data_IF_944503401763
#
_entry.id   IF_944503401763
#
_cell.length_a   1.000
_cell.length_b   1.000
_cell.length_c   1.000
_cell.angle_alpha   90.00
_cell.angle_beta   90.00
_cell.angle_gamma   90.00
#
_symmetry.space_group_name_H-M   'P 1'
#
loop_
_entity.id
_entity.type
_entity.pdbx_description
1 polymer ?
#
# COMPACT_ATOMS: atom_id res chain seq x y z
N UNK A 1 -19.59 -28.53 -13.53
CA UNK A 1 -19.36 -27.57 -12.74
C UNK A 1 -18.23 -27.57 -12.00
N UNK A 2 -17.53 -26.11 -12.00
CA UNK A 2 -16.03 -26.19 -11.39
C UNK A 2 -16.27 -26.01 -10.68
N UNK A 3 -14.89 -26.82 -9.64
CA UNK A 3 -14.82 -26.97 -7.93
C UNK A 3 -13.82 -25.29 -7.97
N UNK A 4 -14.10 -24.29 -7.50
CA UNK A 4 -13.47 -22.88 -7.08
C UNK A 4 -13.01 -23.52 -5.74
N UNK A 5 -12.04 -23.00 -5.35
CA UNK A 5 -11.17 -22.96 -3.86
C UNK A 5 -11.73 -22.47 -2.99
N UNK A 6 -12.31 -22.51 -1.84
CA UNK A 6 -12.92 -22.03 -0.80
C UNK A 6 -12.76 -20.56 -0.67
N UNK A 7 -11.62 -20.53 -0.70
CA UNK A 7 -11.18 -18.73 -0.17
C UNK A 7 -11.29 -18.09 -1.24
N UNK A 8 -11.33 -18.53 -2.63
CA UNK A 8 -11.50 -17.72 -3.97
C UNK A 8 -13.17 -17.48 -4.10
N UNK A 9 -14.27 -18.56 -3.74
CA UNK A 9 -15.46 -18.50 -3.14
C UNK A 9 -15.78 -17.27 -2.54
N UNK A 10 -15.15 -17.36 -1.02
CA UNK A 10 -15.09 -16.32 0.21
C UNK A 10 -14.74 -15.16 -0.09
N UNK A 11 -13.95 -15.05 -1.47
CA UNK A 11 -13.25 -13.49 -2.15
C UNK A 11 -14.55 -12.72 -3.16
N UNK A 12 -15.05 -14.13 -3.69
CA UNK A 12 -16.40 -13.50 -4.51
C UNK A 12 -17.77 -13.37 -3.97
N UNK A 13 -17.85 -13.69 -2.60
CA UNK A 13 -18.97 -13.53 -2.18
C UNK A 13 -19.50 -12.16 -1.71
N UNK A 14 -20.40 -11.27 -2.15
CA UNK A 14 -20.93 -10.18 -1.27
C UNK A 14 -21.48 -9.81 -0.70
N UNK A 15 -22.47 -11.50 -0.49
CA UNK A 15 -23.63 -11.04 0.22
C UNK A 15 -23.12 -11.87 1.68
N UNK A 16 -22.08 -12.33 2.21
CA UNK A 16 -20.85 -12.77 2.95
C UNK A 16 -20.58 -11.41 3.58
N UNK A 17 -21.32 -11.54 5.04
CA UNK A 17 -20.88 -10.48 6.37
C UNK A 17 -21.60 -9.62 5.75
N UNK A 18 -20.34 -8.74 6.42
CA UNK A 18 -21.17 -7.07 6.42
C UNK A 18 -20.43 -6.25 5.30
N UNK A 19 -19.95 -7.08 3.84
CA UNK A 19 -19.06 -6.79 3.10
C UNK A 19 -20.32 -5.79 1.72
N UNK A 20 -21.02 -5.92 1.81
CA UNK A 20 -22.10 -5.32 0.50
C UNK A 20 -22.72 -3.98 1.25
N UNK A 21 -22.24 -3.84 2.85
CA UNK A 21 -22.56 -2.56 3.16
C UNK A 21 -21.60 -2.13 3.37
N UNK A 22 -20.55 -2.65 3.93
CA UNK A 22 -18.93 -1.57 4.00
C UNK A 22 -18.68 -1.28 2.44
N UNK A 23 -18.70 -1.81 1.44
CA UNK A 23 -19.04 -1.93 -0.12
C UNK A 23 -19.37 0.09 0.26
N UNK A 24 -20.78 -0.33 0.12
CA UNK A 24 -21.65 1.05 0.49
C UNK A 24 -21.15 2.50 0.76
N UNK A 25 -20.91 1.78 2.35
CA UNK A 25 -20.58 2.60 2.86
C UNK A 25 -19.13 3.40 2.88
N UNK A 26 -18.39 2.83 1.58
CA UNK A 26 -17.04 3.01 1.03
C UNK A 26 -17.34 4.44 0.10
N UNK A 27 -18.05 4.08 -0.79
CA UNK A 27 -18.52 4.83 -1.61
C UNK A 27 -19.18 6.35 -0.87
N UNK A 28 -19.87 5.96 0.80
CA UNK A 28 -19.94 7.41 1.09
C UNK A 28 -18.80 8.19 1.44
N UNK A 29 -18.30 7.21 1.96
CA UNK A 29 -17.09 8.00 2.67
C UNK A 29 -15.90 8.45 1.71
N UNK A 30 -15.79 7.80 0.56
CA UNK A 30 -14.96 8.72 -0.47
C UNK A 30 -15.56 10.02 -0.88
N UNK A 31 -16.97 9.61 -1.13
CA UNK A 31 -17.76 11.47 -1.29
C UNK A 31 -17.31 12.46 -0.36
N UNK A 32 -17.47 11.81 0.85
CA UNK A 32 -17.19 12.64 1.74
C UNK A 32 -15.68 13.26 2.25
N UNK A 33 -14.91 12.88 1.68
CA UNK A 33 -13.37 12.82 1.61
C UNK A 33 -13.38 14.93 0.60
N UNK A 34 -12.00 15.27 1.27
CA UNK A 34 -11.71 16.51 0.29
C UNK A 34 -11.74 16.41 -0.94
N UNK A 35 -11.86 17.13 -1.85
CA UNK A 35 -11.15 16.97 -3.03
C UNK A 35 -9.65 17.09 -3.31
N UNK A 36 -9.27 16.06 -3.92
CA UNK A 36 -7.27 15.86 -3.94
C UNK A 36 -6.88 17.13 -5.47
N UNK A 37 -8.00 16.90 -6.13
CA UNK A 37 -7.71 17.74 -7.10
C UNK A 37 -7.74 19.92 -7.10
N UNK A 38 -6.59 20.47 -7.39
CA UNK A 38 -6.73 22.01 -7.89
C UNK A 38 -6.30 22.34 -6.44
N UNK A 39 -5.52 21.81 -5.49
CA UNK A 39 -4.87 21.91 -4.11
C UNK A 39 -3.60 22.20 -4.81
N UNK A 40 -3.07 23.57 -4.02
CA UNK A 40 -1.62 24.49 -4.67
C UNK A 40 -0.88 23.87 -2.91
N UNK A 41 0.26 23.37 -3.40
CA UNK A 41 1.10 22.96 -2.46
C UNK A 41 2.34 23.54 -2.88
N UNK A 42 2.52 24.63 -3.76
CA UNK A 42 3.84 25.31 -3.83
C UNK A 42 3.13 26.35 -4.73
N UNK A 43 3.63 27.86 -4.08
CA UNK A 43 3.60 29.12 -4.49
C UNK A 43 4.26 30.32 -4.18
N UNK A 44 4.81 30.43 -5.79
CA UNK A 44 6.19 31.82 -5.54
C UNK A 44 5.99 32.86 -6.76
N UNK A 45 6.05 34.43 -6.24
CA UNK A 45 6.25 35.22 -7.24
C UNK A 45 7.98 35.54 -7.48
N UNK A 46 8.14 35.10 -9.02
CA UNK A 46 8.96 35.35 -9.78
C UNK A 46 9.56 36.39 -9.75
N UNK A 47 8.98 37.39 -10.28
CA UNK A 47 8.97 38.69 -10.42
C UNK A 47 7.63 39.65 -10.41
N UNK A 48 7.82 40.73 -9.97
CA UNK A 48 6.79 41.99 -10.53
C UNK A 48 5.78 41.07 -11.32
N UNK A 49 4.49 41.09 -11.20
CA UNK A 49 3.59 40.58 -12.08
C UNK A 49 3.47 38.93 -12.59
N UNK A 50 4.27 38.06 -12.26
CA UNK A 50 5.08 36.66 -12.27
C UNK A 50 4.79 35.98 -11.60
N UNK A 51 4.01 34.89 -11.22
CA UNK A 51 3.29 34.08 -10.52
C UNK A 51 3.57 32.72 -10.52
N UNK A 52 4.15 31.62 -9.97
CA UNK A 52 4.32 30.53 -9.66
C UNK A 52 3.52 29.42 -8.87
N UNK A 53 2.28 28.47 -9.51
CA UNK A 53 1.93 27.79 -8.26
C UNK A 53 2.51 26.31 -9.11
N UNK A 54 2.05 25.04 -8.05
CA UNK A 54 2.26 23.87 -7.94
C UNK A 54 0.94 23.56 -7.54
N UNK A 55 0.03 22.90 -8.46
CA UNK A 55 -1.50 22.71 -8.49
C UNK A 55 -1.66 20.97 -8.68
N UNK A 56 -2.24 20.11 -7.76
CA UNK A 56 -2.46 19.07 -8.28
C UNK A 56 -3.41 18.85 -9.14
N UNK A 57 -3.18 17.72 -9.76
CA UNK A 57 -4.52 17.18 -10.72
C UNK A 57 -4.64 15.60 -11.30
N UNK A 58 -5.79 14.96 -11.77
CA UNK A 58 -5.52 13.82 -12.03
C UNK A 58 -4.48 13.07 -13.09
N UNK A 59 -3.85 11.77 -12.40
CA UNK A 59 -2.84 11.10 -13.36
C UNK A 59 -3.15 10.97 -14.59
N UNK A 60 -5.08 10.69 -14.91
CA UNK A 60 -5.41 10.47 -16.06
C UNK A 60 -6.44 8.90 -16.31
N UNK A 61 -5.83 8.49 -16.90
CA UNK A 61 -6.81 7.20 -17.28
C UNK A 61 -5.99 6.01 -16.50
N UNK A 62 -7.08 5.41 -15.45
CA UNK A 62 -6.31 3.72 -15.02
C UNK A 62 -6.88 2.74 -15.60
N UNK A 63 -5.72 2.02 -15.77
CA UNK A 63 -6.17 0.35 -15.80
C UNK A 63 -6.35 -0.22 -14.60
N UNK A 64 -7.35 -0.80 -14.16
CA UNK A 64 -7.39 -1.88 -13.09
C UNK A 64 -7.30 -3.63 -13.32
N UNK A 65 -6.44 -4.41 -12.97
CA UNK A 65 -6.40 -5.75 -13.25
C UNK A 65 -6.65 -6.21 -11.77
N UNK A 66 -7.96 -7.06 -11.54
CA UNK A 66 -8.21 -7.58 -10.25
C UNK A 66 -8.84 -8.88 -10.53
N UNK A 67 -8.58 -9.88 -9.57
CA UNK A 67 -8.44 -11.04 -9.28
C UNK A 67 -9.88 -11.70 -8.14
N UNK A 68 -11.19 -12.49 -8.25
CA UNK A 68 -11.66 -12.73 -7.53
C UNK A 68 -12.46 -11.64 -6.30
N UNK A 69 -12.64 -10.30 -7.11
CA UNK A 69 -12.89 -9.67 -5.92
C UNK A 69 -13.97 -8.78 -6.71
N UNK A 70 -15.06 -8.40 -6.77
CA UNK A 70 -16.31 -7.79 -7.41
C UNK A 70 -15.98 -6.54 -6.56
N UNK A 71 -16.05 -6.13 -5.41
CA UNK A 71 -16.09 -4.93 -5.26
C UNK A 71 -15.40 -3.95 -5.32
N UNK A 72 -13.90 -4.59 -5.88
CA UNK A 72 -13.04 -3.78 -6.67
C UNK A 72 -13.48 -2.79 -7.60
N UNK A 73 -15.26 -3.45 -8.12
CA UNK A 73 -15.19 -2.48 -9.36
C UNK A 73 -15.60 -0.66 -8.68
N UNK A 74 -16.61 -1.16 -7.59
CA UNK A 74 -17.02 -0.12 -7.00
C UNK A 74 -16.06 1.03 -6.64
N UNK A 75 -15.15 -0.10 -5.49
CA UNK A 75 -14.17 0.57 -4.70
C UNK A 75 -13.18 1.90 -5.62
N UNK A 76 -12.84 1.05 -6.96
CA UNK A 76 -12.09 1.98 -7.78
C UNK A 76 -12.67 3.33 -8.40
N UNK A 77 -14.06 2.50 -9.01
CA UNK A 77 -15.03 3.65 -9.59
C UNK A 77 -15.18 5.10 -9.01
N UNK A 78 -15.37 4.88 -7.18
CA UNK A 78 -15.36 5.81 -6.03
C UNK A 78 -14.27 6.58 -6.18
N UNK A 79 -13.44 5.94 -6.08
CA UNK A 79 -11.60 6.83 -6.12
C UNK A 79 -11.42 7.35 -7.39
N UNK A 80 -11.67 6.93 -8.69
CA UNK A 80 -11.16 7.32 -9.91
C UNK A 80 -12.15 8.57 -9.92
N UNK A 81 -13.31 8.77 -9.86
CA UNK A 81 -14.64 9.35 -10.14
C UNK A 81 -14.08 10.77 -9.26
N UNK A 82 -14.01 10.70 -7.92
CA UNK A 82 -13.47 11.20 -6.54
C UNK A 82 -12.20 12.15 -7.15
N UNK A 83 -11.24 11.49 -7.80
CA UNK A 83 -9.88 11.91 -7.99
C UNK A 83 -9.92 12.31 -9.58
N UNK A 84 -10.49 12.63 -10.30
CA UNK A 84 -11.08 12.84 -11.36
C UNK A 84 -10.08 12.29 -12.40
N UNK A 85 -9.67 11.06 -12.38
CA UNK A 85 -9.43 9.87 -13.15
C UNK A 85 -10.76 9.00 -13.98
N UNK A 86 -10.27 8.74 -15.09
CA UNK A 86 -11.38 7.98 -15.67
C UNK A 86 -10.54 6.35 -15.57
N UNK A 87 -11.32 5.11 -15.46
CA UNK A 87 -11.01 3.83 -15.42
C UNK A 87 -11.53 2.83 -16.35
N UNK A 88 -10.75 1.84 -16.48
CA UNK A 88 -10.85 0.89 -17.41
C UNK A 88 -10.70 -0.49 -16.21
N UNK A 89 -11.61 -1.28 -16.09
CA UNK A 89 -11.76 -2.06 -15.14
C UNK A 89 -11.57 -3.70 -15.86
N UNK A 90 -10.59 -4.33 -15.60
CA UNK A 90 -10.49 -5.41 -16.20
C UNK A 90 -10.61 -6.79 -14.97
N UNK A 91 -11.79 -7.76 -14.62
CA UNK A 91 -11.78 -8.66 -13.66
C UNK A 91 -11.33 -9.62 -14.20
N UNK A 92 -11.42 -10.91 -13.59
CA UNK A 92 -11.19 -12.01 -13.81
C UNK A 92 -12.65 -13.09 -14.42
N UNK A 93 -12.33 -13.83 -14.91
CA UNK A 93 -13.71 -14.71 -15.32
C UNK A 93 -14.57 -14.99 -14.39
N UNK A 94 -14.18 -15.61 -13.40
CA UNK A 94 -15.21 -15.62 -12.28
C UNK A 94 -16.29 -14.34 -11.52
N UNK A 95 -15.63 -13.56 -11.88
CA UNK A 95 -16.67 -12.19 -11.43
C UNK A 95 -17.28 -11.15 -12.33
N UNK A 96 -17.24 -11.99 -13.83
CA UNK A 96 -17.75 -10.99 -14.94
C UNK A 96 -19.25 -10.91 -14.86
N UNK A 97 -20.27 -11.71 -14.45
CA UNK A 97 -21.58 -11.79 -14.53
C UNK A 97 -21.95 -10.24 -12.98
N UNK A 98 -21.06 -10.30 -11.92
CA UNK A 98 -21.46 -9.30 -10.94
C UNK A 98 -20.73 -8.17 -11.48
N UNK A 99 -19.69 -8.00 -11.92
CA UNK A 99 -18.64 -6.72 -12.53
C UNK A 99 -19.72 -6.32 -13.41
N UNK A 100 -20.71 -6.87 -14.26
CA UNK A 100 -20.90 -6.28 -15.60
C UNK A 100 -22.30 -5.97 -14.78
N UNK A 101 -22.73 -6.30 -13.92
CA UNK A 101 -24.40 -5.78 -13.18
C UNK A 101 -23.89 -4.28 -12.03
N UNK A 102 -22.80 -3.91 -11.66
CA UNK A 102 -22.17 -3.14 -10.98
C UNK A 102 -21.53 -2.41 -11.55
N UNK A 103 -21.23 -2.89 -13.06
CA UNK A 103 -20.44 -1.55 -14.05
C UNK A 103 -21.83 -0.87 -14.57
N UNK A 104 -23.12 -1.86 -14.96
CA UNK A 104 -24.46 -0.87 -15.11
C UNK A 104 -25.11 0.06 -14.30
N UNK A 105 -24.83 -0.36 -12.87
CA UNK A 105 -25.50 0.06 -12.00
C UNK A 105 -24.39 1.66 -11.84
N UNK A 106 -23.35 2.10 -11.96
CA UNK A 106 -22.18 2.97 -12.05
C UNK A 106 -22.64 3.53 -13.36
N UNK A 107 -22.67 3.01 -14.52
CA UNK A 107 -23.23 3.76 -15.55
C UNK A 107 -24.49 4.51 -15.19
N UNK A 108 -25.85 4.11 -14.93
CA UNK A 108 -26.75 4.60 -14.93
C UNK A 108 -26.67 5.73 -13.65
N UNK A 109 -26.06 5.82 -12.60
CA UNK A 109 -25.25 6.80 -12.41
C UNK A 109 -24.56 7.84 -12.58
N UNK A 110 -23.55 7.73 -13.31
CA UNK A 110 -23.25 8.28 -14.14
C UNK A 110 -23.62 9.71 -15.04
N UNK A 111 -24.94 8.68 -15.96
CA UNK A 111 -25.86 9.52 -16.70
C UNK A 111 -26.78 10.57 -16.04
N UNK A 112 -26.86 10.15 -14.66
CA UNK A 112 -27.59 11.43 -14.00
C UNK A 112 -26.23 12.44 -14.00
N UNK A 113 -25.59 12.72 -14.06
CA UNK A 113 -24.21 13.26 -14.03
C UNK A 113 -24.06 14.32 -15.12
N UNK A 114 -22.92 15.15 -15.22
CA UNK A 114 -21.95 16.20 -16.16
C UNK A 114 -20.91 15.18 -16.81
N UNK A 115 -20.80 13.83 -15.95
CA UNK A 115 -19.56 13.15 -16.47
C UNK A 115 -20.35 11.74 -17.69
N UNK A 116 -19.22 11.90 -18.52
CA UNK A 116 -19.77 10.93 -19.38
C UNK A 116 -19.97 9.59 -18.93
N UNK A 117 -21.11 8.49 -19.34
CA UNK A 117 -21.88 7.66 -19.05
C UNK A 117 -20.59 5.98 -19.51
N UNK A 118 -19.62 6.82 -20.11
CA UNK A 118 -18.42 5.57 -20.01
C UNK A 118 -16.98 6.27 -19.70
N UNK A 119 -17.42 7.44 -18.61
CA UNK A 119 -16.04 7.87 -17.50
C UNK A 119 -15.28 6.45 -16.74
N UNK A 120 -16.25 5.23 -16.37
CA UNK A 120 -15.79 4.17 -15.69
C UNK A 120 -15.99 3.22 -16.87
N UNK A 121 -15.38 2.08 -17.46
CA UNK A 121 -15.58 1.14 -18.70
C UNK A 121 -15.04 0.01 -17.70
N UNK A 122 -15.74 -1.25 -17.83
CA UNK A 122 -15.26 -2.74 -17.51
C UNK A 122 -15.13 -3.52 -18.76
N UNK A 123 -14.10 -3.97 -19.13
CA UNK A 123 -13.70 -5.23 -20.12
C UNK A 123 -14.14 -6.44 -19.95
N UNK A 124 -15.39 -7.11 -20.11
CA UNK A 124 -15.89 -8.08 -20.08
C UNK A 124 -15.18 -9.46 -20.72
N UNK A 125 -14.54 -9.13 -21.86
CA UNK A 125 -14.42 -9.72 -23.26
C UNK A 125 -13.05 -10.79 -23.00
N UNK A 126 -12.85 -11.89 -23.99
CA UNK A 126 -11.67 -12.76 -23.55
C UNK A 126 -10.25 -12.09 -24.12
N UNK A 127 -10.02 -10.40 -24.21
CA UNK A 127 -9.30 -9.35 -24.60
C UNK A 127 -8.54 -9.61 -23.49
N UNK A 128 -7.06 -9.78 -24.11
CA UNK A 128 -6.11 -10.01 -24.02
C UNK A 128 -5.36 -9.07 -22.98
N UNK A 129 -5.24 -9.35 -21.40
CA UNK A 129 -4.65 -8.08 -20.94
C UNK A 129 -3.53 -8.11 -21.29
N UNK A 130 -2.57 -8.33 -22.11
CA UNK A 130 -1.56 -7.83 -23.10
C UNK A 130 -1.66 -6.49 -23.85
N UNK A 131 -2.69 -6.72 -24.66
CA UNK A 131 -3.17 -5.63 -25.50
C UNK A 131 -3.56 -4.16 -24.85
N UNK A 132 -4.20 -4.33 -23.63
CA UNK A 132 -4.21 -3.08 -22.80
C UNK A 132 -2.91 -2.44 -22.22
N UNK A 133 -2.07 -3.82 -21.93
CA UNK A 133 -0.77 -3.56 -21.23
C UNK A 133 -0.11 -2.58 -22.10
N UNK A 134 -0.11 -2.57 -23.53
CA UNK A 134 0.41 -1.90 -24.75
C UNK A 134 0.17 -0.47 -25.08
N UNK A 135 -0.63 0.15 -24.35
CA UNK A 135 -1.83 1.61 -24.35
C UNK A 135 -1.35 2.32 -23.55
N UNK A 136 0.11 2.44 -23.94
CA UNK A 136 1.16 3.63 -23.10
C UNK A 136 1.04 4.58 -23.57
N UNK A 137 -0.32 5.18 -24.78
CA UNK A 137 0.06 6.30 -25.45
C UNK A 137 -1.80 6.66 -24.64
N UNK A 138 -2.62 5.83 -24.14
CA UNK A 138 -3.96 6.18 -23.20
C UNK A 138 -4.18 5.84 -21.94
N UNK A 139 -3.19 5.05 -21.50
CA UNK A 139 -3.43 4.43 -20.08
C UNK A 139 -2.11 4.86 -19.24
N UNK A 140 -2.08 5.70 -18.13
CA UNK A 140 -1.11 6.43 -17.24
C UNK A 140 -0.47 5.50 -16.17
N UNK A 141 -1.64 4.95 -15.65
CA UNK A 141 -1.39 4.15 -14.19
C UNK A 141 -1.70 2.73 -14.14
N UNK A 142 -1.32 1.45 -14.51
CA UNK A 142 -1.61 0.20 -13.99
C UNK A 142 -2.18 0.20 -12.72
N UNK A 143 -2.85 -1.06 -12.29
CA UNK A 143 -3.12 -1.46 -10.86
C UNK A 143 -3.81 -2.77 -10.63
N UNK A 144 -2.38 -3.54 -10.31
CA UNK A 144 -2.75 -4.75 -10.48
C UNK A 144 -3.39 -5.26 -8.71
N UNK A 145 -4.41 -6.02 -8.99
CA UNK A 145 -5.18 -6.85 -7.49
C UNK A 145 -5.55 -8.23 -7.65
N UNK A 146 -4.50 -8.45 -7.09
CA UNK A 146 -4.56 -10.29 -7.37
C UNK A 146 -3.31 -11.06 -6.71
N UNK A 147 -2.94 -12.10 -6.97
CA UNK A 147 -1.79 -12.88 -7.09
C UNK A 147 0.01 -12.41 -7.28
N UNK A 148 0.49 -12.32 -6.19
CA UNK A 148 2.00 -12.10 -6.89
C UNK A 148 2.43 -12.44 -8.06
N UNK A 149 2.15 -13.74 -8.75
CA UNK A 149 1.97 -13.88 -9.63
C UNK A 149 1.63 -12.91 -11.04
N UNK A 150 0.08 -12.41 -10.73
CA UNK A 150 -0.18 -11.48 -11.85
C UNK A 150 0.64 -10.33 -11.58
N UNK A 151 0.86 -9.60 -10.63
CA UNK A 151 1.45 -9.03 -10.42
C UNK A 151 2.67 -8.63 -11.30
N UNK A 152 3.56 -9.36 -10.89
CA UNK A 152 4.56 -9.96 -11.50
C UNK A 152 5.10 -9.97 -12.91
N UNK A 153 3.89 -10.68 -13.37
CA UNK A 153 3.82 -10.78 -15.00
C UNK A 153 3.29 -9.51 -15.36
N UNK A 154 2.23 -8.72 -15.26
CA UNK A 154 2.34 -7.09 -15.34
C UNK A 154 3.07 -6.36 -15.48
N UNK A 155 4.49 -6.10 -14.06
CA UNK A 155 5.31 -5.68 -14.20
C UNK A 155 6.44 -5.83 -15.07
N UNK A 156 6.01 -7.09 -15.78
CA UNK A 156 7.29 -7.10 -16.98
C UNK A 156 6.37 -7.33 -18.52
N UNK A 157 5.62 -6.90 -18.05
CA UNK A 157 4.06 -7.06 -19.69
C UNK A 157 4.32 -5.76 -20.24
N UNK A 158 4.65 -4.37 -19.56
CA UNK A 158 4.23 -3.01 -19.96
C UNK A 158 4.94 -1.92 -19.74
N UNK A 159 5.02 -0.72 -20.39
CA UNK A 159 5.79 0.11 -20.26
C UNK A 159 4.91 0.97 -19.65
N UNK A 160 3.67 1.20 -18.97
CA UNK A 160 2.85 1.77 -18.39
C UNK A 160 3.68 1.77 -16.87
N UNK A 161 3.37 2.82 -16.28
CA UNK A 161 3.80 3.00 -14.68
C UNK A 161 2.94 1.84 -13.53
N UNK A 162 3.49 0.84 -13.00
CA UNK A 162 2.54 -0.15 -12.41
C UNK A 162 2.72 0.62 -10.88
N UNK A 163 1.63 0.39 -10.28
CA UNK A 163 1.42 0.52 -8.51
C UNK A 163 1.11 -0.57 -8.00
N UNK A 164 1.50 -0.86 -7.03
CA UNK A 164 1.29 -2.19 -6.37
C UNK A 164 2.19 -2.65 -5.87
N UNK A 165 2.12 -4.11 -5.24
CA UNK A 165 3.29 -4.62 -4.13
C UNK A 165 3.31 -6.34 -4.69
N UNK A 166 4.28 -6.61 -5.19
CA UNK A 166 4.28 -7.93 -5.44
C UNK A 166 4.95 -8.71 -4.20
N UNK A 167 4.87 -9.04 -3.22
CA UNK A 167 5.32 -9.92 -1.90
C UNK A 167 5.03 -8.91 -0.60
N UNK A 168 4.88 -9.73 0.09
CA UNK A 168 4.25 -8.99 1.43
C UNK A 168 4.99 -9.89 2.55
N UNK A 169 6.14 -9.95 2.35
CA UNK A 169 7.71 -10.33 4.05
C UNK A 169 7.53 -9.09 5.09
N UNK A 170 6.66 -9.21 5.44
CA UNK A 170 7.03 -8.47 6.67
C UNK A 170 7.12 -9.04 7.99
N UNK A 171 8.25 -8.09 8.88
CA UNK A 171 8.68 -8.31 10.01
C UNK A 171 8.15 -7.87 11.01
N UNK A 172 8.47 -8.49 12.53
CA UNK A 172 8.55 -7.61 13.61
C UNK A 172 9.63 -8.02 14.84
N UNK A 173 10.39 -6.52 15.16
CA UNK A 173 11.62 -6.90 15.54
C UNK A 173 10.96 -6.71 17.49
N UNK A 174 11.49 -7.85 18.22
CA UNK A 174 11.46 -7.33 19.58
C UNK A 174 13.15 -7.09 20.02
N UNK A 175 12.97 -6.03 20.27
CA UNK A 175 14.25 -4.96 20.83
C UNK A 175 14.67 -5.22 22.27
N UNK A 176 15.90 -5.13 22.71
CA UNK A 176 16.48 -6.08 23.97
C UNK A 176 15.42 -5.68 24.99
N UNK A 177 15.02 -3.94 25.44
CA UNK A 177 14.37 -3.29 26.09
C UNK A 177 12.59 -3.66 25.78
N UNK A 178 12.04 -4.61 24.99
CA UNK A 178 10.79 -4.84 25.01
C UNK A 178 9.74 -5.32 26.04
N UNK A 179 8.98 -4.82 26.08
CA UNK A 179 7.34 -5.16 27.09
C UNK A 179 7.11 -6.51 26.97
N UNK A 180 7.04 -7.47 27.67
CA UNK A 180 6.79 -8.40 27.05
C UNK A 180 5.47 -8.60 27.31
N UNK A 181 4.65 -7.96 27.21
CA UNK A 181 2.65 -7.76 27.15
C UNK A 181 2.74 -7.07 25.54
N UNK A 182 3.42 -6.15 25.39
CA UNK A 182 3.48 -5.66 24.09
C UNK A 182 3.63 -6.73 23.26
N UNK A 183 5.26 -7.30 23.19
CA UNK A 183 5.45 -8.22 22.48
C UNK A 183 4.83 -9.36 22.17
N UNK A 184 4.04 -9.95 23.33
CA UNK A 184 3.05 -10.98 23.34
C UNK A 184 2.02 -10.01 22.05
N UNK A 185 1.43 -9.34 22.17
CA UNK A 185 -0.22 -8.98 21.69
C UNK A 185 0.21 -8.37 20.25
N UNK A 186 1.40 -7.50 19.69
CA UNK A 186 2.52 -7.06 18.49
C UNK A 186 2.37 -8.02 17.70
N UNK A 187 3.31 -9.26 18.42
CA UNK A 187 3.74 -10.39 17.13
C UNK A 187 2.70 -11.39 17.08
N UNK A 188 1.45 -11.46 17.87
CA UNK A 188 0.44 -12.63 17.88
C UNK A 188 -0.87 -12.06 16.63
N UNK A 189 -1.05 -10.57 16.99
CA UNK A 189 -1.97 -9.93 16.01
C UNK A 189 -1.54 -9.81 14.78
N UNK A 190 0.07 -9.66 14.70
CA UNK A 190 0.60 -9.45 13.30
C UNK A 190 0.46 -10.80 12.29
N UNK A 191 0.72 -11.81 12.81
CA UNK A 191 0.65 -13.42 12.09
C UNK A 191 -0.93 -13.72 12.40
N UNK A 192 -1.54 -13.57 12.95
CA UNK A 192 -3.11 -14.55 13.76
C UNK A 192 -4.13 -13.65 13.13
N UNK A 193 -4.52 -12.33 13.28
CA UNK A 193 -5.59 -11.31 12.65
C UNK A 193 -5.84 -11.71 10.99
N UNK A 194 -5.41 -12.13 10.26
CA UNK A 194 -5.39 -12.11 9.02
C UNK A 194 -4.27 -13.01 8.18
N UNK A 195 -3.86 -13.90 8.22
CA UNK A 195 -2.54 -14.65 7.64
C UNK A 195 -2.40 -15.07 6.33
N UNK A 196 -3.49 -14.30 5.64
CA UNK A 196 -3.06 -14.51 3.75
C UNK A 196 -3.37 -13.04 3.50
N UNK A 197 -3.17 -11.86 4.73
CA UNK A 197 -3.18 -10.96 4.48
C UNK A 197 -1.63 -10.40 3.72
N UNK A 198 -1.31 -9.75 2.95
CA UNK A 198 0.00 -8.97 2.29
C UNK A 198 0.96 -8.55 3.84
N UNK A 199 0.51 -7.79 4.36
CA UNK A 199 0.87 -7.11 5.90
C UNK A 199 0.75 -8.26 7.02
N UNK A 200 0.55 -9.56 7.09
CA UNK A 200 0.93 -10.41 8.09
C UNK A 200 2.56 -10.43 8.19
N UNK A 201 2.54 -10.61 9.47
CA UNK A 201 4.59 -10.69 9.77
C UNK A 201 4.50 -12.51 9.17
N UNK A 202 5.64 -12.32 8.34
CA UNK A 202 5.94 -13.83 8.14
C UNK A 202 7.39 -13.77 8.63
N UNK A 203 8.22 -12.61 9.29
CA UNK A 203 9.58 -13.27 10.17
C UNK A 203 9.66 -12.07 11.67
N UNK A 204 10.28 -12.94 12.69
CA UNK A 204 10.09 -12.25 14.12
C UNK A 204 11.35 -12.08 13.74
N UNK A 205 12.02 -11.02 14.52
CA UNK A 205 13.50 -11.22 14.90
C UNK A 205 13.62 -10.56 16.18
N UNK A 206 14.30 -11.55 16.90
CA UNK A 206 14.54 -11.44 18.32
C UNK A 206 15.29 -10.90 18.85
N UNK A 207 15.84 -9.90 19.99
CA UNK A 207 17.26 -9.51 20.44
C UNK A 207 17.34 -10.21 21.23
N UNK A 208 19.22 -11.42 20.94
CA UNK A 208 19.57 -12.17 22.19
C UNK A 208 19.65 -12.34 23.40
N UNK A 209 19.41 -10.97 23.84
CA UNK A 209 18.94 -11.16 25.42
C UNK A 209 17.63 -11.12 25.96
N UNK A 210 16.62 -11.40 24.85
CA UNK A 210 15.33 -11.73 25.28
C UNK A 210 15.16 -13.43 25.44
N UNK A 211 15.95 -13.97 24.66
CA UNK A 211 15.91 -15.78 24.35
C UNK A 211 15.28 -16.10 25.63
N UNK A 212 15.79 -16.45 27.24
CA UNK A 212 15.05 -16.55 28.56
C UNK A 212 14.60 -16.12 29.42
N UNK A 213 13.66 -14.87 28.89
CA UNK A 213 12.52 -13.86 29.50
C UNK A 213 11.25 -13.22 28.49
N UNK A 214 11.28 -13.05 27.60
CA UNK A 214 10.03 -12.23 26.88
C UNK A 214 10.02 -13.52 25.31
N UNK A 215 10.92 -13.92 24.98
CA UNK A 215 10.59 -14.71 23.58
C UNK A 215 9.94 -16.36 24.12
N UNK A 216 10.33 -17.13 25.42
CA UNK A 216 9.51 -18.03 25.56
C UNK A 216 7.77 -17.69 25.79
N UNK A 217 7.04 -16.60 25.99
CA UNK A 217 6.08 -16.50 26.05
C UNK A 217 5.63 -15.86 25.09
N UNK A 218 6.30 -15.16 23.65
CA UNK A 218 5.64 -15.11 22.82
C UNK A 218 5.47 -16.44 22.31
N UNK A 219 6.38 -17.65 22.20
CA UNK A 219 6.42 -18.27 21.45
C UNK A 219 5.36 -19.13 21.99
N UNK A 220 4.77 -19.69 23.70
CA UNK A 220 3.90 -20.08 23.60
C UNK A 220 2.66 -19.34 23.45
N UNK A 221 2.45 -18.17 23.19
CA UNK A 221 1.85 -17.49 22.86
C UNK A 221 0.68 -17.74 21.37
N UNK A 222 2.14 -17.85 20.38
CA UNK A 222 1.83 -18.17 18.98
C UNK A 222 1.79 -19.35 19.00
N UNK A 223 2.55 -20.36 19.57
CA UNK A 223 2.02 -21.87 19.05
C UNK A 223 0.76 -22.55 19.54
N UNK A 224 -0.03 -21.51 21.26
CA UNK A 224 -1.09 -21.83 21.29
C UNK A 224 -2.27 -21.29 20.31
N UNK A 225 -1.91 -20.02 19.40
CA UNK A 225 -2.63 -20.02 18.45
C UNK A 225 -2.17 -20.18 17.17
N UNK A 226 -1.65 -21.91 17.37
CA UNK A 226 -1.61 -23.09 16.42
C UNK A 226 -0.64 -22.08 15.07
N UNK A 227 -0.21 -21.25 15.49
CA UNK A 227 1.36 -20.48 14.29
C UNK A 227 2.49 -21.91 14.45
N UNK A 228 2.74 -22.25 13.33
CA UNK A 228 3.91 -22.91 13.21
C UNK A 228 5.00 -22.24 12.86
N UNK A 229 6.34 -22.55 14.62
CA UNK A 229 7.63 -21.46 13.98
C UNK A 229 8.34 -22.24 13.53
N UNK A 230 8.63 -21.22 12.92
CA UNK A 230 10.56 -21.85 11.86
C UNK A 230 11.48 -21.44 12.68
N UNK A 231 12.21 -22.11 13.98
CA UNK A 231 13.59 -20.80 14.82
C UNK A 231 14.59 -21.46 14.65
N UNK A 232 15.61 -20.65 14.27
CA UNK A 232 17.00 -20.67 14.29
C UNK A 232 17.18 -21.28 15.38
N UNK A 233 18.60 -21.70 15.71
CA UNK A 233 19.80 -22.65 16.58
C UNK A 233 19.14 -21.75 18.02
N UNK A 234 19.33 -20.71 18.15
CA UNK A 234 19.59 -19.98 19.44
C UNK A 234 18.04 -19.66 20.10
N UNK A 235 17.14 -19.28 19.05
CA UNK A 235 15.69 -19.37 19.24
C UNK A 235 15.07 -20.41 19.67
N UNK A 236 15.61 -21.65 19.00
CA UNK A 236 14.74 -23.16 19.56
C UNK A 236 15.04 -23.50 20.92
N UNK A 237 16.73 -23.15 20.74
CA UNK A 237 17.20 -24.34 21.94
C UNK A 237 16.68 -23.31 23.73
N UNK A 238 16.32 -21.80 23.29
CA UNK A 238 16.02 -21.62 24.55
C UNK A 238 14.47 -21.71 24.78
N UNK A 239 13.55 -22.86 23.91
CA UNK A 239 12.45 -23.00 24.47
C UNK A 239 11.78 -24.66 23.90
N UNK A 240 13.59 -25.16 24.62
CA UNK A 240 13.15 -26.77 24.33
C UNK A 240 12.36 -27.37 25.10
N UNK A 241 11.71 -26.79 26.16
CA UNK A 241 10.34 -27.60 26.67
C UNK A 241 9.24 -27.59 26.20
N UNK A 242 8.62 -26.50 25.57
CA UNK A 242 7.92 -25.67 25.08
C UNK A 242 8.21 -26.81 23.42
N UNK A 243 8.64 -26.52 22.78
CA UNK A 243 9.21 -27.11 21.41
C UNK A 243 8.98 -28.37 21.43
N UNK A 244 9.47 -29.13 23.10
CA UNK A 244 8.72 -30.59 23.10
C UNK A 244 7.17 -30.63 22.95
N UNK A 245 6.72 -30.00 24.22
CA UNK A 245 4.94 -29.77 24.25
C UNK A 245 4.11 -29.82 22.36
N UNK A 246 4.72 -28.55 22.19
CA UNK A 246 4.25 -28.67 20.17
C UNK A 246 5.03 -29.19 19.34
N UNK A 247 5.83 -30.11 19.31
CA UNK A 247 6.63 -30.80 17.89
C UNK A 247 6.12 -31.05 16.93
N UNK A 248 5.10 -30.75 16.92
CA UNK A 248 4.30 -30.84 15.16
C UNK A 248 4.68 -29.36 14.60
N UNK A 249 4.18 -27.89 15.54
CA UNK A 249 4.26 -26.73 15.11
C UNK A 249 6.17 -26.06 15.29
N UNK A 250 6.83 -26.67 15.96
CA UNK A 250 7.74 -26.00 15.93
C UNK A 250 9.34 -26.82 15.29
N UNK A 251 9.89 -26.23 14.08
CA UNK A 251 10.78 -26.79 13.35
C UNK A 251 12.14 -25.78 13.21
N UNK A 252 13.03 -26.42 12.90
CA UNK A 252 14.50 -25.53 13.03
C UNK A 252 14.01 -25.23 11.25
N UNK A 253 14.51 -23.34 11.36
CA UNK A 253 14.57 -22.73 9.93
C UNK A 253 15.70 -23.08 9.42
N UNK A 254 15.05 -22.75 7.86
CA UNK A 254 16.28 -22.96 7.00
C UNK A 254 16.18 -21.01 6.05
N UNK A 255 17.73 -21.43 5.56
CA UNK A 255 17.91 -19.87 4.98
C UNK A 255 16.50 -19.04 3.82
N UNK A 256 15.71 -19.88 3.03
CA UNK A 256 15.02 -19.72 2.34
C UNK A 256 13.52 -19.47 2.97
N UNK A 257 13.35 -20.13 4.53
CA UNK A 257 12.19 -19.17 5.55
C UNK A 257 12.22 -18.10 5.35
N UNK A 258 13.11 -16.87 5.80
CA UNK A 258 13.32 -15.62 5.37
C UNK A 258 13.08 -15.01 4.71
N UNK A 259 12.43 -15.41 3.14
CA UNK A 259 12.74 -15.19 1.81
C UNK A 259 11.29 -15.63 1.23
N UNK A 260 10.38 -16.62 2.18
CA UNK A 260 8.94 -17.09 1.78
C UNK A 260 7.75 -16.26 2.22
N UNK A 261 7.12 -15.79 1.44
CA UNK A 261 5.54 -15.35 1.70
C UNK A 261 4.60 -16.60 2.40
N UNK A 262 4.29 -16.84 3.82
CA UNK A 262 3.81 -18.28 3.86
C UNK A 262 2.41 -17.85 3.64
N UNK A 263 1.67 -17.01 4.04
CA UNK A 263 0.23 -16.71 3.50
C UNK A 263 -0.68 -17.86 4.57
N UNK A 264 -0.06 -17.93 5.72
CA UNK A 264 -0.70 -19.40 6.39
C UNK A 264 -0.30 -18.57 7.92
N UNK A 265 -0.40 -19.61 9.14
CA UNK A 265 -0.33 -19.64 10.23
C UNK A 265 1.26 -20.41 10.19
N UNK A 266 2.09 -19.70 9.94
CA UNK A 266 3.62 -20.04 9.78
C UNK A 266 4.50 -18.76 10.09
N UNK A 267 5.56 -18.76 10.48
CA UNK A 267 6.34 -17.58 11.24
C UNK A 267 8.02 -18.04 10.90
N UNK A 268 8.63 -17.33 10.62
CA UNK A 268 10.34 -17.51 10.86
C UNK A 268 10.73 -16.97 11.90
N UNK A 269 11.92 -17.20 12.43
CA UNK A 269 12.14 -16.94 14.29
C UNK A 269 13.65 -16.73 13.62
N UNK A 270 14.38 -15.59 13.77
CA UNK A 270 15.56 -15.20 13.55
C UNK A 270 15.92 -14.42 14.92
N UNK A 271 16.86 -15.07 15.62
CA UNK A 271 17.61 -14.45 16.44
C UNK A 271 18.70 -13.45 16.34
N UNK A 272 18.67 -11.75 16.70
CA UNK A 272 19.57 -10.55 16.40
C UNK A 272 20.49 -10.35 17.23
N UNK A 273 21.41 -9.86 17.30
CA UNK A 273 22.45 -9.19 18.94
C UNK A 273 22.35 -8.00 18.43
N UNK A 274 21.47 -7.38 17.77
CA UNK A 274 21.39 -5.25 17.86
C UNK A 274 20.06 -5.19 16.92
N UNK A 275 19.95 -4.39 17.48
CA UNK A 275 19.12 -3.39 16.13
C UNK A 275 19.35 -3.18 14.60
N UNK A 276 20.89 -2.84 15.16
CA UNK A 276 21.61 -2.39 13.55
C UNK A 276 21.50 -4.15 12.69
N UNK A 277 21.37 -5.11 13.50
CA UNK A 277 21.70 -6.32 13.31
C UNK A 277 20.23 -6.63 12.38
N UNK A 278 18.81 -6.16 13.26
CA UNK A 278 17.62 -6.38 12.70
C UNK A 278 17.11 -5.54 11.65
N UNK A 279 17.32 -4.16 11.66
CA UNK A 279 17.27 -3.32 10.38
C UNK A 279 18.27 -3.69 8.91
N UNK A 280 19.25 -4.13 9.69
CA UNK A 280 19.98 -4.91 8.06
C UNK A 280 19.23 -6.34 7.98
N UNK A 281 18.60 -6.97 8.65
CA UNK A 281 17.90 -8.48 7.92
C UNK A 281 16.46 -7.87 7.24
N UNK A 282 15.90 -6.82 7.63
CA UNK A 282 14.83 -6.36 7.28
C UNK A 282 14.99 -5.73 5.89
N UNK A 283 16.12 -4.71 5.81
CA UNK A 283 16.34 -3.65 4.27
C UNK A 283 16.48 -5.03 3.25
N UNK A 284 17.13 -6.42 3.77
CA UNK A 284 17.76 -7.57 2.99
C UNK A 284 16.66 -8.00 2.02
N UNK A 285 15.66 -8.76 3.31
CA UNK A 285 14.76 -9.61 3.09
C UNK A 285 13.27 -9.43 3.24
N UNK A 286 12.97 -8.49 3.68
CA UNK A 286 11.79 -7.82 3.54
C UNK A 286 11.40 -7.96 2.08
N UNK A 287 9.85 -7.78 2.04
CA UNK A 287 9.43 -7.10 0.37
C UNK A 287 9.48 -5.25 0.66
N UNK A 288 9.74 -4.64 1.29
CA UNK A 288 9.17 -3.52 2.33
C UNK A 288 7.96 -2.78 2.23
N UNK A 289 7.66 -3.86 2.44
CA UNK A 289 5.80 -3.12 3.10
C UNK A 289 5.79 -2.96 3.90
N UNK A 290 5.57 -3.52 5.46
CA UNK A 290 5.10 -2.90 6.86
C UNK A 290 6.43 -4.08 7.70
N UNK A 291 6.81 -3.13 8.05
CA UNK A 291 7.95 -3.34 9.27
C UNK A 291 7.57 -2.91 10.85
N UNK A 292 7.85 -4.07 11.95
CA UNK A 292 7.49 -3.00 13.04
C UNK A 292 8.39 -3.23 14.49
N UNK A 293 8.30 -2.66 15.07
CA UNK A 293 9.72 -2.73 16.61
C UNK A 293 8.76 -2.84 17.60
N UNK A 294 8.84 -3.71 18.47
CA UNK A 294 8.66 -3.38 19.82
C UNK A 294 9.56 -3.24 20.78
N UNK A 295 9.51 -1.63 21.72
CA UNK A 295 10.55 -1.42 22.31
C UNK A 295 10.39 -0.66 23.18
N UNK A 296 10.91 -0.05 24.55
CA UNK A 296 10.63 0.91 25.15
C UNK A 296 11.63 2.11 25.18
N UNK A 297 12.68 1.60 24.17
CA UNK A 297 13.51 2.68 23.93
C UNK A 297 13.59 3.80 23.02
N UNK A 298 13.25 4.84 23.06
CA UNK A 298 12.65 6.26 22.15
C UNK A 298 13.43 5.95 21.01
N UNK A 299 15.36 5.66 21.62
CA UNK A 299 16.04 6.27 20.78
C UNK A 299 15.82 4.78 19.51
N UNK A 300 15.96 3.73 20.19
CA UNK A 300 15.73 2.58 19.01
C UNK A 300 14.48 2.45 18.35
N UNK A 301 13.06 3.34 18.78
CA UNK A 301 12.08 3.38 17.97
C UNK A 301 12.78 4.36 16.85
N UNK A 302 13.06 5.37 17.35
CA UNK A 302 13.21 6.14 16.54
C UNK A 302 14.54 6.12 15.26
N UNK A 303 15.54 5.23 15.61
CA UNK A 303 16.32 4.85 14.98
C UNK A 303 16.00 3.90 13.89
N UNK A 304 15.19 3.14 14.02
CA UNK A 304 14.34 2.18 13.25
C UNK A 304 13.36 2.68 12.18
N UNK A 305 12.56 3.15 12.80
CA UNK A 305 11.97 4.23 11.67
C UNK A 305 12.35 5.04 10.62
N UNK A 306 13.60 5.43 10.78
CA UNK A 306 14.51 6.31 9.83
C UNK A 306 15.51 5.29 9.14
N UNK A 307 15.95 4.33 9.83
CA UNK A 307 16.55 3.16 8.86
C UNK A 307 15.75 1.91 7.83
N UNK A 308 14.51 1.50 8.29
CA UNK A 308 14.29 0.57 7.99
C UNK A 308 13.25 1.44 6.75
N UNK A 309 13.93 0.74 5.16
CA UNK A 309 13.61 1.22 4.22
C UNK A 309 12.11 0.17 3.69
N UNK A 310 10.80 0.79 4.53
CA UNK A 310 9.39 -0.12 4.48
C UNK A 310 8.84 1.37 3.64
N UNK A 311 7.48 0.87 3.46
CA UNK A 311 6.13 1.30 3.17
C UNK A 311 6.02 1.97 4.20
N UNK A 312 5.93 1.23 5.14
CA UNK A 312 5.10 1.40 6.94
C UNK A 312 6.35 0.98 7.88
N UNK A 313 6.63 2.30 9.06
CA UNK A 313 7.51 1.72 9.86
C UNK A 313 6.85 1.75 10.86
N UNK A 314 6.76 1.03 12.03
CA UNK A 314 5.82 0.99 13.06
C UNK A 314 6.36 0.36 14.10
N UNK A 315 6.04 1.29 15.68
CA UNK A 315 6.67 1.15 17.10
C UNK A 315 5.22 0.02 17.65
N UNK A 316 5.63 -0.42 18.57
CA UNK A 316 4.71 -1.32 19.49
C UNK A 316 3.20 -1.12 18.55
N UNK A 317 3.11 -1.47 17.09
CA UNK A 317 1.61 -1.47 17.01
C UNK A 317 1.84 -3.00 16.03
N UNK A 318 0.98 -3.27 15.48
CA UNK A 318 0.93 -4.73 14.24
C UNK A 318 1.04 -4.34 13.12
N UNK A 319 1.80 -5.46 12.23
CA UNK A 319 2.11 -4.82 10.95
C UNK A 319 0.36 -4.40 10.46
N UNK A 320 -0.44 -5.15 10.62
CA UNK A 320 -1.64 -5.43 10.34
C UNK A 320 -2.26 -3.98 10.21
N UNK A 321 -2.11 -3.06 10.34
CA UNK A 321 -2.55 -1.63 10.88
C UNK A 321 -2.29 -0.93 9.65
N UNK A 322 -1.21 -1.21 8.63
CA UNK A 322 -1.20 -0.71 7.04
C UNK A 322 -2.00 -1.36 6.36
N UNK A 323 -3.17 -0.22 6.01
CA UNK A 323 -4.52 -0.48 5.57
C UNK A 323 -5.07 0.75 5.25
N UNK A 324 -5.62 1.11 4.34
CA UNK A 324 -6.20 2.78 4.01
C UNK A 324 -7.48 3.54 4.80
N UNK A 325 -8.53 2.05 4.98
CA UNK A 325 -9.32 2.11 6.14
C UNK A 325 -8.68 2.54 7.41
N UNK A 326 -7.92 1.77 8.58
CA UNK A 326 -7.51 2.21 9.19
C UNK A 326 -6.68 3.32 9.21
N UNK A 327 -6.16 3.54 8.35
CA UNK A 327 -5.25 5.12 7.80
C UNK A 327 -6.61 6.14 7.83
N UNK A 328 -7.58 6.08 7.94
CA UNK A 328 -9.04 7.05 7.64
C UNK A 328 -8.54 7.88 6.28
N UNK A 329 -8.28 6.59 5.29
CA UNK A 329 -8.28 7.09 4.07
C UNK A 329 -9.59 7.09 3.59
N UNK A 330 -10.80 6.39 4.23
CA UNK A 330 -12.04 6.22 4.02
C UNK A 330 -12.02 4.57 2.90
N UNK A 331 -11.65 4.57 1.58
CA UNK A 331 -10.76 3.01 1.19
C UNK A 331 -9.91 3.49 0.67
N UNK A 332 -9.08 2.32 0.25
CA UNK A 332 -8.07 2.23 -0.99
C UNK A 332 -7.82 1.55 -2.42
N UNK A 333 -7.18 2.18 -2.87
CA UNK A 333 -7.01 1.19 -4.25
C UNK A 333 -6.18 0.58 -4.27
N UNK A 334 -5.18 0.04 -2.98
CA UNK A 334 -4.25 -0.86 -2.67
C UNK A 334 -3.03 -0.78 -1.79
N UNK A 335 -2.54 -1.50 -1.62
CA UNK A 335 -0.83 -0.72 -1.30
C UNK A 335 0.22 -1.16 -2.09
N UNK A 336 0.96 -0.26 -2.13
CA UNK A 336 2.10 0.07 -3.23
C UNK A 336 3.50 0.26 -2.37
N UNK A 337 4.79 -0.48 -2.51
CA UNK A 337 5.81 -0.91 -2.29
C UNK A 337 6.67 0.66 -3.34
N UNK A 338 6.29 0.55 -4.61
CA UNK A 338 7.16 1.69 -5.31
C UNK A 338 7.94 2.62 -4.19
N UNK A 339 8.75 2.83 -4.75
CA UNK A 339 9.69 4.15 -4.02
C UNK A 339 9.24 5.81 -4.69
N UNK A 340 8.40 5.58 -5.67
CA UNK A 340 8.32 6.55 -6.70
C UNK A 340 6.65 7.00 -6.43
N UNK A 341 6.25 8.17 -6.55
CA UNK A 341 4.80 8.48 -6.66
C UNK A 341 4.38 8.17 -5.50
N UNK A 342 3.83 7.08 -4.82
CA UNK A 342 2.74 6.73 -3.50
C UNK A 342 3.48 5.59 -3.69
N UNK A 343 3.76 4.99 -1.57
CA UNK A 343 4.33 4.66 -1.33
C UNK A 343 3.18 4.00 -0.01
N UNK A 344 2.96 3.10 0.46
CA UNK A 344 2.24 2.38 1.47
C UNK A 344 0.88 2.21 1.04
N UNK A 345 -0.02 2.26 1.77
CA UNK A 345 -1.54 2.15 1.56
C UNK A 345 -1.93 3.87 0.22
N UNK A 346 -2.89 2.88 -0.34
CA UNK A 346 -3.30 4.21 -1.73
C UNK A 346 -4.32 4.76 -1.83
N UNK A 347 -4.87 5.69 -0.75
CA UNK A 347 -5.95 6.37 -1.09
C UNK A 347 -5.85 7.54 -2.48
N UNK A 348 -6.58 8.19 -1.79
CA UNK A 348 -7.17 9.55 -3.33
C UNK A 348 -5.44 10.21 -3.88
N UNK A 349 -5.09 10.76 -2.81
CA UNK A 349 -3.58 11.62 -2.91
C UNK A 349 -2.66 10.76 -3.70
N UNK A 350 -3.04 9.37 -3.65
CA UNK A 350 -1.80 8.56 -4.84
C UNK A 350 -2.03 8.63 -5.58
N UNK A 351 -3.87 8.95 -6.35
CA UNK A 351 -4.75 9.56 -7.56
C UNK A 351 -4.24 10.49 -8.48
N UNK A 352 -3.59 11.38 -7.70
CA UNK A 352 -3.59 12.80 -8.30
C UNK A 352 -2.00 13.32 -8.67
N UNK A 353 -1.45 13.85 -9.61
CA UNK A 353 -0.39 14.30 -9.16
C UNK A 353 0.24 15.89 -9.43
N UNK A 354 0.42 16.30 -10.02
CA UNK A 354 1.02 18.19 -10.00
C UNK A 354 1.59 18.50 -11.34
N UNK A 355 0.90 19.95 -11.87
CA UNK A 355 1.06 20.21 -12.86
C UNK A 355 2.18 22.06 -12.30
N UNK A 356 2.78 22.78 -13.04
CA UNK A 356 3.17 23.88 -12.47
C UNK A 356 2.24 25.06 -13.62
N UNK A 357 2.07 25.89 -12.69
CA UNK A 357 0.84 27.36 -13.60
C UNK A 357 1.92 28.51 -13.37
N UNK A 358 2.18 29.50 -14.69
CA UNK A 358 2.56 30.06 -14.36
C UNK A 358 1.91 31.28 -15.26
N UNK A 359 1.64 32.47 -14.22
CA UNK A 359 1.17 33.45 -15.44
C UNK A 359 2.04 34.69 -15.10
N UNK A 360 1.90 35.13 -15.78
CA UNK A 360 2.22 36.54 -16.04
C UNK A 360 0.99 37.29 -16.17
N UNK A 361 0.88 38.80 -15.20
CA UNK A 361 0.13 39.65 -15.53
C UNK A 361 0.38 41.20 -16.27
N UNK A 362 1.93 41.03 -16.18
CA UNK A 362 2.38 41.51 -17.29
C UNK A 362 1.81 41.97 -18.43
N UNK A 363 1.70 43.37 -18.88
CA UNK A 363 0.84 43.62 -20.49
C UNK A 363 2.04 43.38 -21.78
N UNK A 364 2.99 43.32 -21.85
CA UNK A 364 4.35 43.22 -22.58
C UNK A 364 4.32 41.48 -22.26
N UNK A 365 3.88 40.44 -21.50
CA UNK A 365 4.30 39.30 -21.14
C UNK A 365 5.78 39.20 -20.08
N UNK A 366 5.99 38.09 -20.31
CA UNK A 366 7.58 37.61 -19.31
C UNK A 366 8.39 37.23 -20.49
N UNK A 367 9.73 37.37 -20.65
CA UNK A 367 10.76 36.88 -21.45
C UNK A 367 11.57 36.50 -20.31
N UNK A 368 12.37 34.95 -20.28
CA UNK A 368 13.25 34.47 -20.06
C UNK A 368 14.68 35.42 -20.68
N UNK A 369 14.80 35.95 -21.49
CA UNK A 369 16.01 36.38 -21.65
C UNK A 369 15.92 38.19 -20.75
N UNK A 370 14.77 38.62 -20.00
CA UNK A 370 15.17 39.84 -19.35
C UNK A 370 15.96 39.74 -18.01
N UNK A 371 15.94 38.50 -17.39
CA UNK A 371 16.54 37.91 -16.43
C UNK A 371 17.89 37.54 -16.68
N UNK A 372 18.86 37.58 -15.42
CA UNK A 372 19.88 37.40 -15.54
C UNK A 372 21.54 37.61 -14.76
N UNK A 373 22.34 37.72 -15.00
CA UNK A 373 23.31 38.65 -13.91
C UNK A 373 24.50 39.28 -14.67
N UNK A 374 23.85 40.36 -15.78
CA UNK A 374 24.57 40.83 -16.60
C UNK A 374 23.95 42.45 -16.38
N UNK A 375 24.43 43.16 -17.05
CA UNK A 375 24.25 44.59 -16.76
C UNK A 375 23.05 45.03 -17.51
N UNK A 376 21.50 45.79 -16.97
CA UNK A 376 20.35 45.81 -17.54
C UNK A 376 19.74 44.23 -17.03
N UNK A 377 19.66 43.47 -16.56
CA UNK A 377 19.08 42.00 -16.25
C UNK A 377 18.50 42.29 -14.77
N UNK A 378 17.18 41.74 -14.99
CA UNK A 378 16.42 41.49 -13.48
C UNK A 378 16.90 40.25 -13.17
N UNK A 379 16.66 40.13 -11.52
CA UNK A 379 16.52 39.35 -10.84
C UNK A 379 15.69 38.46 -10.09
N UNK A 380 15.29 37.04 -10.53
CA UNK A 380 14.00 36.85 -9.72
C UNK A 380 14.13 37.11 -8.20
N UNK A 381 12.59 36.88 -7.78
CA UNK A 381 12.43 37.52 -6.64
C UNK A 381 12.50 36.57 -5.95
N UNK A 382 11.54 34.96 -6.26
CA UNK A 382 11.60 33.84 -5.08
C UNK A 382 10.79 33.88 -4.13
N UNK A 383 10.21 34.62 -3.86
CA UNK A 383 9.22 35.34 -2.65
C UNK A 383 7.91 34.08 -2.83
N UNK A 384 7.77 33.68 -1.50
CA UNK A 384 6.56 32.77 -1.26
C UNK A 384 5.29 34.24 -1.44
N UNK A 385 4.27 33.07 -1.78
CA UNK A 385 2.81 33.34 -1.91
C UNK A 385 2.12 32.40 -1.40
N UNK A 386 0.54 32.84 -0.94
CA UNK A 386 -0.35 32.25 -0.76
C UNK A 386 -0.43 30.92 -1.40
N UNK A 387 -0.93 29.75 -0.56
CA UNK A 387 -1.03 28.71 -1.43
C UNK A 387 -2.22 28.48 -1.65
N UNK A 388 -3.70 29.25 -0.65
CA UNK A 388 -5.30 29.28 -0.61
C UNK A 388 -6.09 28.82 -2.14
N UNK A 389 -5.65 29.74 -3.04
CA UNK A 389 -6.09 29.39 -4.41
C UNK A 389 -5.05 29.86 -5.68
N UNK A 390 -5.32 28.77 -6.79
CA UNK A 390 -5.01 29.32 -7.82
C UNK A 390 -5.86 30.64 -8.44
N UNK A 391 -5.69 32.26 -8.51
CA UNK A 391 -5.95 33.02 -8.45
C UNK A 391 -6.68 33.32 -9.83
N UNK A 392 -6.65 32.09 -11.37
CA UNK A 392 -6.93 32.11 -12.70
C UNK A 392 -7.25 31.18 -12.87
#
# INVERSE_FOLDING_TARGET
MGKLAPSLVKRLDLASGDKWDSMLQGVTDVANLPNPNGVVSYARKLDDNLELYRVSCPIGALLVIFEARPEVVVNIASLAIKSGNSAILKGGKESTQTAHQLSLAIRSALAKSSLDEYYIQTVSTRDEVSELLEMDEYIDLVIPRGSNALVKSIQHSTRIPVMGHADGLCAVYLDETADPNKAVRVAVDSKTNYPAACNAAETLLVHTSLLKTVWPKVAEALLSNNVELRCDAESLDSIGELAHSYSQLVKPSVPSDYKTEFLSHTLAVLTVPSLAAAISHINMHSSHHTDSIVTENQEHASVFCRAVDSAGTFVNASTRFADGFRYGFGTEVGISTGRTHARGPVGLDGLVIYKYLLRSSSGDGHIVGEFGTGEGKKKFQHAEIATNNVPF
#
